data_IF_030068123457
#
_entry.id   IF_030068123457
#
_cell.length_a   1.000
_cell.length_b   1.000
_cell.length_c   1.000
_cell.angle_alpha   90.00
_cell.angle_beta   90.00
_cell.angle_gamma   90.00
#
_symmetry.space_group_name_H-M   'P 1'
#
loop_
_entity.id
_entity.type
_entity.pdbx_description
1 polymer ?
#
# COMPACT_ATOMS: atom_id res chain seq x y z
N UNK A 1 24.99 -22.54 -22.50
CA UNK A 1 24.64 -21.68 -23.24
C UNK A 1 24.15 -20.71 -22.34
N UNK A 2 24.41 -19.76 -22.38
CA UNK A 2 23.70 -18.37 -21.62
C UNK A 2 22.67 -17.65 -22.38
N UNK A 3 21.29 -17.89 -21.89
CA UNK A 3 20.52 -17.13 -22.76
C UNK A 3 20.59 -15.45 -22.29
N UNK A 4 21.31 -15.02 -23.64
CA UNK A 4 21.35 -13.85 -23.19
C UNK A 4 19.55 -13.05 -22.97
N UNK A 5 19.01 -12.49 -21.89
CA UNK A 5 17.65 -12.76 -21.71
C UNK A 5 17.53 -10.79 -22.36
N UNK A 6 16.39 -11.19 -23.37
CA UNK A 6 16.42 -10.08 -24.04
C UNK A 6 15.82 -8.73 -23.08
N UNK A 7 16.46 -7.49 -23.96
CA UNK A 7 15.92 -6.55 -23.21
C UNK A 7 15.05 -5.90 -23.64
N UNK A 8 13.72 -5.96 -22.55
CA UNK A 8 12.71 -5.04 -22.95
C UNK A 8 12.82 -3.39 -23.29
N UNK A 9 12.19 -3.17 -23.90
CA UNK A 9 12.01 -1.76 -24.61
C UNK A 9 12.07 -0.62 -23.76
N UNK A 10 11.60 -0.82 -22.75
CA UNK A 10 11.30 0.20 -21.70
C UNK A 10 12.74 0.09 -20.67
N UNK A 11 14.12 -0.90 -20.96
CA UNK A 11 15.04 -0.99 -20.32
C UNK A 11 15.85 -0.21 -21.22
N UNK A 12 16.02 0.50 -22.52
CA UNK A 12 16.39 0.75 -23.53
C UNK A 12 17.25 2.19 -23.18
N UNK A 13 16.60 2.87 -22.67
CA UNK A 13 16.46 4.39 -22.66
C UNK A 13 15.41 5.25 -21.79
N UNK A 14 15.20 6.17 -20.96
CA UNK A 14 14.22 7.06 -20.21
C UNK A 14 13.56 7.23 -21.30
N UNK A 15 13.80 7.48 -22.71
CA UNK A 15 12.77 7.99 -23.73
C UNK A 15 11.45 6.75 -23.95
N UNK A 16 12.00 5.37 -24.03
CA UNK A 16 11.67 4.29 -24.25
C UNK A 16 10.46 3.84 -23.30
N UNK A 17 11.02 4.25 -21.52
CA UNK A 17 10.62 3.66 -20.58
C UNK A 17 9.30 4.89 -20.62
N UNK A 18 9.20 6.39 -21.33
CA UNK A 18 8.51 7.17 -20.85
C UNK A 18 7.23 6.44 -21.74
N UNK A 19 7.59 6.26 -23.03
CA UNK A 19 6.48 5.69 -24.05
C UNK A 19 5.90 4.39 -23.56
N UNK A 20 6.88 3.27 -22.63
CA UNK A 20 5.89 2.40 -22.30
C UNK A 20 5.10 2.53 -21.14
N UNK A 21 5.57 3.51 -20.39
CA UNK A 21 4.52 4.36 -19.26
C UNK A 21 3.48 4.63 -19.71
N UNK A 22 3.28 5.64 -20.83
CA UNK A 22 1.81 6.24 -21.43
C UNK A 22 1.22 4.59 -22.12
N UNK A 23 1.70 4.16 -22.69
CA UNK A 23 1.10 3.31 -23.56
C UNK A 23 0.25 2.26 -22.42
N UNK A 24 0.87 2.22 -20.90
CA UNK A 24 0.05 1.45 -19.98
C UNK A 24 -0.89 2.08 -19.64
N UNK A 25 -0.99 3.76 -19.12
CA UNK A 25 -1.59 4.41 -18.64
C UNK A 25 -2.71 4.27 -19.45
N UNK A 26 -2.62 4.77 -21.25
CA UNK A 26 -3.61 4.02 -21.96
C UNK A 26 -4.29 3.24 -21.90
N UNK A 27 -3.47 1.89 -22.04
CA UNK A 27 -4.56 0.62 -22.11
C UNK A 27 -5.65 0.80 -20.88
N UNK A 28 -4.97 1.08 -18.92
CA UNK A 28 -5.97 1.16 -18.02
C UNK A 28 -6.92 2.38 -18.70
N UNK A 29 -6.68 3.30 -18.87
CA UNK A 29 -8.01 4.15 -19.47
C UNK A 29 -9.10 3.37 -20.33
N UNK A 30 -8.62 3.05 -21.18
CA UNK A 30 -9.44 2.52 -21.79
C UNK A 30 -10.06 0.47 -21.17
N UNK A 31 -9.50 0.33 -20.33
CA UNK A 31 -10.10 -0.93 -19.96
C UNK A 31 -10.88 -0.67 -18.92
N UNK A 32 -11.06 0.73 -17.83
CA UNK A 32 -11.31 1.51 -17.17
C UNK A 32 -12.50 2.01 -17.71
N UNK A 33 -12.74 2.54 -19.26
CA UNK A 33 -13.39 3.74 -19.79
C UNK A 33 -14.99 2.22 -20.55
N UNK A 34 -14.47 1.03 -20.71
CA UNK A 34 -14.93 0.47 -21.42
C UNK A 34 -15.61 -1.11 -20.40
N UNK A 35 -14.91 -1.00 -19.45
CA UNK A 35 -15.41 -1.90 -18.34
C UNK A 35 -16.57 -1.57 -17.49
N UNK A 36 -17.14 -3.09 -17.09
CA UNK A 36 -18.21 -2.54 -16.12
C UNK A 36 -18.24 -2.06 -15.13
N UNK A 37 -17.48 -2.05 -14.44
CA UNK A 37 -16.32 -1.53 -12.98
C UNK A 37 -17.62 0.27 -12.72
N UNK A 38 -18.03 -0.54 -11.41
CA UNK A 38 -18.40 0.92 -10.47
C UNK A 38 -17.55 1.84 -10.52
N UNK A 39 -17.03 2.71 -10.27
CA UNK A 39 -16.24 3.24 -9.38
C UNK A 39 -16.65 4.20 -8.12
N UNK A 40 -16.05 3.74 -7.08
CA UNK A 40 -16.78 4.94 -6.27
C UNK A 40 -16.46 6.33 -6.22
N UNK A 41 -17.21 7.37 -5.75
CA UNK A 41 -16.71 8.96 -6.17
C UNK A 41 -17.74 9.38 -4.83
N UNK A 42 -18.33 9.10 -4.36
CA UNK A 42 -19.12 9.65 -3.01
C UNK A 42 -18.29 10.42 -2.25
N UNK A 43 -18.45 11.41 -1.84
CA UNK A 43 -17.81 11.66 -0.77
C UNK A 43 -18.76 12.86 0.57
N UNK A 44 -18.54 11.87 1.63
CA UNK A 44 -19.74 12.49 2.70
C UNK A 44 -19.25 13.22 3.60
N UNK A 45 -19.56 14.07 4.50
CA UNK A 45 -19.14 14.57 5.49
C UNK A 45 -19.06 14.13 7.03
N UNK A 46 -20.68 13.61 6.69
CA UNK A 46 -21.15 12.81 8.16
C UNK A 46 -20.33 11.58 7.79
N UNK A 47 -19.90 11.02 9.32
CA UNK A 47 -19.16 9.47 9.48
C UNK A 47 -19.84 8.48 9.26
N UNK A 48 -19.69 7.37 8.88
CA UNK A 48 -20.43 6.12 9.27
C UNK A 48 -20.24 5.37 10.69
N UNK A 49 -21.11 4.91 11.21
CA UNK A 49 -21.47 4.74 13.37
C UNK A 49 -20.28 4.23 13.53
N UNK A 50 -19.53 3.04 12.78
CA UNK A 50 -19.34 1.58 13.28
C UNK A 50 -17.62 1.64 13.00
N UNK A 51 -16.62 1.39 13.38
CA UNK A 51 -15.54 1.58 13.05
C UNK A 51 -14.97 -0.22 12.91
N UNK A 52 -14.68 -0.54 11.34
CA UNK A 52 -14.55 -1.96 11.37
C UNK A 52 -12.47 -2.11 11.26
N UNK A 53 -12.26 -0.97 10.90
CA UNK A 53 -10.49 -0.87 11.34
C UNK A 53 -9.61 0.25 11.37
N UNK A 54 -8.71 0.54 12.11
CA UNK A 54 -8.11 1.52 12.03
C UNK A 54 -6.64 1.18 12.08
N UNK A 55 -5.61 2.29 11.59
CA UNK A 55 -4.47 2.55 11.41
C UNK A 55 -3.60 3.67 11.58
N UNK A 56 -2.62 4.02 11.84
CA UNK A 56 -2.11 5.08 12.05
C UNK A 56 -0.37 4.71 11.75
N UNK A 57 0.21 5.59 11.29
CA UNK A 57 1.81 5.64 10.51
C UNK A 57 2.24 7.10 10.98
N UNK A 58 3.70 7.26 11.04
CA UNK A 58 4.57 8.44 11.25
C UNK A 58 4.76 8.94 9.57
N UNK A 59 4.13 9.63 9.50
CA UNK A 59 4.37 10.33 7.69
C UNK A 59 6.06 10.43 7.81
N UNK A 60 6.74 11.14 8.97
CA UNK A 60 8.39 11.77 8.65
C UNK A 60 8.90 10.72 9.86
N UNK A 61 9.86 10.22 8.44
CA UNK A 61 11.45 9.15 9.44
C UNK A 61 12.42 10.22 9.43
N UNK A 62 12.79 9.58 10.74
CA UNK A 62 14.00 10.03 11.41
C UNK A 62 15.08 9.08 11.75
N UNK A 63 16.37 9.32 10.90
CA UNK A 63 17.59 8.47 10.92
C UNK A 63 18.91 8.96 10.16
N UNK A 64 19.93 8.20 10.08
CA UNK A 64 21.02 8.90 9.53
C UNK A 64 20.77 8.54 8.09
N UNK A 65 21.37 9.40 7.04
CA UNK A 65 21.25 9.42 5.80
C UNK A 65 19.74 9.53 5.05
N UNK A 66 18.80 9.92 5.85
CA UNK A 66 17.69 10.57 5.33
C UNK A 66 17.49 11.66 5.01
N UNK A 67 16.85 12.54 4.22
CA UNK A 67 16.98 13.79 3.51
C UNK A 67 15.60 13.90 4.20
N UNK A 68 15.14 14.78 5.11
CA UNK A 68 14.46 15.60 5.47
C UNK A 68 13.32 16.20 4.96
N UNK A 69 14.57 17.15 3.94
CA UNK A 69 13.78 17.92 2.77
C UNK A 69 12.50 16.66 2.39
N UNK A 70 13.26 15.77 1.76
CA UNK A 70 12.39 14.68 0.98
C UNK A 70 11.49 14.36 1.90
N UNK A 71 11.13 14.01 2.90
CA UNK A 71 10.44 13.66 4.52
C UNK A 71 9.14 14.58 4.24
N UNK A 72 9.46 16.22 4.72
CA UNK A 72 8.68 16.90 4.34
C UNK A 72 7.76 17.13 3.11
N UNK A 73 8.30 17.21 2.22
CA UNK A 73 7.65 17.07 0.76
C UNK A 73 6.71 15.70 0.78
N UNK A 74 6.83 14.71 1.73
CA UNK A 74 6.36 13.33 1.86
C UNK A 74 4.96 13.83 2.38
N UNK A 75 5.16 14.46 3.29
CA UNK A 75 4.28 14.95 4.11
C UNK A 75 3.07 15.67 3.53
N UNK A 76 3.62 16.90 2.43
CA UNK A 76 2.65 17.80 1.86
C UNK A 76 1.88 17.04 0.72
N UNK A 77 2.42 15.82 0.34
CA UNK A 77 2.26 15.17 -0.88
C UNK A 77 0.85 14.11 -0.55
N UNK A 78 1.02 13.33 0.79
CA UNK A 78 0.35 12.69 1.47
C UNK A 78 -0.98 13.47 1.96
N UNK A 79 -0.95 14.62 2.69
CA UNK A 79 -1.89 15.76 2.86
C UNK A 79 -2.96 16.18 1.99
N UNK A 80 -2.73 16.27 0.55
CA UNK A 80 -2.80 16.93 -0.58
C UNK A 80 -3.79 15.25 -1.13
N UNK A 81 -3.60 14.43 -0.90
CA UNK A 81 -3.90 12.75 -1.56
C UNK A 81 -4.50 12.50 -0.82
N UNK A 82 -4.78 12.82 0.68
CA UNK A 82 -5.94 12.31 1.38
C UNK A 82 -6.79 13.24 1.68
N UNK A 83 -6.74 14.96 1.77
CA UNK A 83 -7.83 15.41 1.13
C UNK A 83 -9.21 14.90 0.25
N UNK A 84 -8.53 14.20 -0.59
CA UNK A 84 -9.27 13.41 -1.76
C UNK A 84 -9.85 12.11 -1.60
N UNK A 85 -9.52 11.60 -0.44
CA UNK A 85 -10.19 10.56 0.06
C UNK A 85 -10.91 10.14 1.32
N UNK A 86 -10.59 11.53 1.77
CA UNK A 86 -11.27 11.45 3.13
C UNK A 86 -12.78 11.60 2.86
N UNK A 87 -13.50 10.90 3.43
CA UNK A 87 -15.25 10.68 3.68
C UNK A 87 -15.63 9.73 2.19
N UNK A 88 -14.68 9.33 1.19
CA UNK A 88 -15.77 8.22 0.12
C UNK A 88 -16.18 7.29 0.44
N UNK A 89 -17.38 7.30 0.05
CA UNK A 89 -18.14 6.17 0.66
C UNK A 89 -18.10 4.96 -0.61
N UNK A 90 -18.34 4.08 -0.55
CA UNK A 90 -17.83 2.72 -1.27
C UNK A 90 -19.18 1.76 -0.77
N UNK A 91 -20.29 2.07 -1.91
CA UNK A 91 -21.60 1.42 -2.00
C UNK A 91 -21.52 -0.28 -2.65
N UNK A 92 -22.32 -0.93 -2.20
CA UNK A 92 -22.05 -2.58 -2.36
C UNK A 92 -21.78 -2.40 -3.82
N UNK A 93 -21.12 -3.58 -4.36
CA UNK A 93 -20.98 -3.48 -5.37
C UNK A 93 -19.62 -2.74 -6.16
N UNK A 94 -19.83 -1.40 -5.58
CA UNK A 94 -18.44 -0.52 -5.66
C UNK A 94 -16.94 -1.09 -5.75
N UNK A 95 -16.02 -0.42 -6.58
CA UNK A 95 -14.70 -0.46 -6.72
C UNK A 95 -13.86 0.93 -6.08
N UNK A 96 -13.26 1.10 -5.07
CA UNK A 96 -12.23 1.91 -4.68
C UNK A 96 -11.12 2.01 -5.91
N UNK A 97 -10.34 3.09 -6.60
CA UNK A 97 -9.29 3.26 -7.01
C UNK A 97 -8.52 4.36 -6.58
N UNK A 98 -7.44 4.13 -6.39
CA UNK A 98 -6.30 4.71 -5.70
C UNK A 98 -6.23 6.35 -6.37
N UNK A 99 -5.92 5.59 -8.05
CA UNK A 99 -5.62 6.66 -8.81
C UNK A 99 -6.84 7.72 -9.25
N UNK A 100 -7.83 6.91 -9.74
CA UNK A 100 -9.24 7.69 -9.70
C UNK A 100 -9.63 8.68 -8.88
N UNK A 101 -9.50 8.15 -7.32
CA UNK A 101 -9.54 8.79 -6.43
C UNK A 101 -8.39 10.17 -6.52
N UNK A 102 -7.69 9.89 -6.21
CA UNK A 102 -6.65 11.11 -5.82
C UNK A 102 -6.17 11.68 -7.44
N UNK A 103 -6.30 10.85 -8.66
CA UNK A 103 -5.81 12.04 -9.79
C UNK A 103 -4.07 11.90 -9.63
N UNK A 104 -3.85 12.45 -11.16
CA UNK A 104 -2.29 12.90 -11.33
C UNK A 104 -1.76 13.22 -10.73
N UNK A 105 -0.58 13.39 -10.00
CA UNK A 105 0.05 14.13 -8.72
C UNK A 105 1.20 14.64 -9.60
N UNK A 106 0.43 15.96 -10.00
CA UNK A 106 1.78 17.55 -10.32
C UNK A 106 2.22 18.35 -9.83
N UNK A 107 2.77 19.17 -10.26
CA UNK A 107 3.24 20.04 -9.37
C UNK A 107 2.41 21.05 -9.70
N UNK A 108 1.49 21.34 -10.36
CA UNK A 108 0.30 22.26 -10.54
C UNK A 108 -0.35 21.76 -9.41
N UNK A 109 -0.70 21.26 -9.25
CA UNK A 109 -1.35 20.72 -8.23
C UNK A 109 -0.64 20.19 -6.68
N UNK A 110 0.36 20.90 -7.05
CA UNK A 110 1.10 21.34 -5.30
C UNK A 110 1.94 20.35 -4.89
N UNK A 111 1.59 19.30 -5.61
CA UNK A 111 2.58 18.38 -5.12
C UNK A 111 4.14 18.65 -5.43
N UNK A 112 5.24 18.24 -4.33
CA UNK A 112 6.28 18.23 -4.36
C UNK A 112 7.24 16.92 -4.56
N UNK A 113 8.76 16.89 -5.37
CA UNK A 113 9.84 15.70 -4.93
C UNK A 113 9.46 15.60 -4.08
N UNK A 114 9.52 13.92 -3.74
CA UNK A 114 9.75 13.51 -2.28
C UNK A 114 10.26 11.77 -2.86
N UNK A 115 10.72 11.02 -1.78
CA UNK A 115 11.32 9.88 -2.19
C UNK A 115 10.04 9.02 -3.28
N UNK A 116 11.14 8.44 -4.17
CA UNK A 116 10.39 7.46 -4.69
C UNK A 116 11.42 5.83 -4.95
N UNK A 117 10.89 4.98 -5.24
CA UNK A 117 11.29 3.46 -5.62
C UNK A 117 11.64 3.87 -6.88
N UNK A 118 12.90 3.47 -7.39
CA UNK A 118 12.51 2.73 -8.74
C UNK A 118 13.92 1.89 -8.65
N UNK A 119 13.99 1.24 -10.08
CA UNK A 119 14.56 -0.18 -10.24
C UNK A 119 16.76 0.01 -9.71
N UNK A 120 16.64 1.05 -10.28
CA UNK A 120 18.38 2.17 -9.00
C UNK A 120 18.16 2.59 -8.20
N UNK A 121 17.67 1.72 -7.31
CA UNK A 121 17.40 2.98 -5.86
C UNK A 121 16.67 3.86 -5.92
N UNK A 122 16.62 4.86 -4.99
CA UNK A 122 15.83 5.73 -4.01
C UNK A 122 16.36 6.97 -4.85
N UNK A 123 15.24 7.54 -5.72
CA UNK A 123 15.28 8.98 -6.37
C UNK A 123 14.42 9.96 -5.66
N UNK A 124 14.56 11.48 -6.01
CA UNK A 124 13.58 12.61 -5.66
C UNK A 124 12.54 12.04 -6.99
N UNK A 125 11.24 12.22 -6.39
CA UNK A 125 9.89 12.10 -7.56
C UNK A 125 9.00 13.07 -7.23
N UNK A 126 8.47 13.67 -8.47
CA UNK A 126 6.84 14.71 -8.11
C UNK A 126 5.84 13.11 -7.10
N UNK A 127 5.27 13.72 -6.16
CA UNK A 127 4.35 12.35 -5.50
C UNK A 127 4.91 11.66 -5.04
N UNK A 128 6.14 11.41 -4.45
CA UNK A 128 7.02 10.95 -3.62
C UNK A 128 6.28 10.54 -2.30
N UNK A 129 6.12 9.00 -1.90
CA UNK A 129 6.17 8.99 -0.66
C UNK A 129 3.85 8.40 -0.78
N UNK A 130 3.11 8.36 -1.62
CA UNK A 130 2.26 8.27 -1.79
C UNK A 130 1.87 6.51 -2.05
N UNK A 131 2.89 5.96 -1.92
CA UNK A 131 3.02 4.38 -1.68
C UNK A 131 2.69 4.01 0.22
N UNK A 132 3.45 5.14 0.97
CA UNK A 132 2.98 5.10 2.65
C UNK A 132 0.87 5.16 2.94
N UNK A 133 0.65 6.29 1.83
CA UNK A 133 -0.72 6.43 1.94
C UNK A 133 -1.50 4.73 1.17
N UNK A 134 -0.69 4.37 0.59
CA UNK A 134 -1.63 2.92 -0.73
C UNK A 134 -1.16 1.88 0.74
N UNK A 135 -0.44 2.10 1.55
CA UNK A 135 -0.13 0.65 2.91
C UNK A 135 -1.06 0.68 3.96
N UNK A 136 -1.55 2.51 4.33
CA UNK A 136 -2.28 2.49 5.00
C UNK A 136 -3.51 1.92 5.12
N UNK A 137 -4.31 2.36 3.76
CA UNK A 137 -5.22 1.61 3.46
C UNK A 137 -5.12 0.33 2.79
N UNK A 138 -4.20 -0.16 2.81
CA UNK A 138 -4.23 -1.76 2.38
C UNK A 138 -4.07 -2.52 3.85
N UNK A 139 -3.95 -2.02 5.02
CA UNK A 139 -3.90 -2.17 6.13
C UNK A 139 -5.50 -2.37 6.51
N UNK A 140 -6.08 -1.25 6.60
CA UNK A 140 -7.33 -1.11 6.95
C UNK A 140 -8.27 -2.27 5.87
N UNK A 141 -8.36 -2.58 5.08
CA UNK A 141 -8.63 -3.43 3.82
C UNK A 141 -8.42 -4.90 4.53
N UNK A 142 -7.32 -5.27 4.51
CA UNK A 142 -6.57 -6.42 5.28
C UNK A 142 -7.44 -6.69 6.40
N UNK A 143 -7.76 -5.61 7.39
CA UNK A 143 -8.77 -5.95 8.53
C UNK A 143 -10.30 -5.80 8.37
N UNK A 144 -10.75 -6.15 7.28
CA UNK A 144 -12.01 -5.89 6.37
C UNK A 144 -12.26 -7.29 5.76
N UNK A 145 -13.84 -7.24 5.64
CA UNK A 145 -14.12 -8.79 4.77
C UNK A 145 -13.90 -7.67 3.63
N UNK A 146 -13.91 -6.52 3.30
CA UNK A 146 -13.41 -6.16 1.55
C UNK A 146 -12.31 -6.74 0.78
N UNK A 147 -12.78 -7.10 -0.40
CA UNK A 147 -11.99 -7.63 -1.82
C UNK A 147 -10.85 -7.01 -2.23
N UNK A 148 -9.62 -6.88 -1.76
CA UNK A 148 -8.62 -6.44 -2.72
C UNK A 148 -8.46 -7.56 -4.09
N UNK A 149 -8.84 -6.05 -5.15
CA UNK A 149 -8.93 -6.92 -6.52
C UNK A 149 -7.83 -6.02 -7.38
N UNK A 150 -6.75 -5.28 -6.78
CA UNK A 150 -5.36 -4.96 -7.48
C UNK A 150 -4.57 -4.28 -5.83
N UNK A 151 -3.43 -5.68 -6.22
CA UNK A 151 -2.30 -4.82 -5.70
C UNK A 151 -0.80 -4.96 -6.23
N UNK A 152 -0.22 -4.40 -5.76
CA UNK A 152 1.21 -4.26 -6.54
C UNK A 152 2.07 -4.06 -4.87
N UNK A 153 3.02 -5.00 -5.21
CA UNK A 153 4.65 -5.16 -4.17
C UNK A 153 5.26 -5.15 -4.87
N UNK A 154 6.28 -3.95 -4.08
CA UNK A 154 7.71 -4.48 -3.92
C UNK A 154 8.29 -5.45 -2.87
N UNK A 155 8.68 -6.20 -3.51
CA UNK A 155 9.50 -7.56 -2.50
C UNK A 155 10.88 -6.66 -1.54
N UNK A 156 11.04 -5.71 -1.18
CA UNK A 156 12.65 -5.05 -0.89
C UNK A 156 11.95 -4.74 0.72
N UNK A 157 12.72 -5.48 1.76
CA UNK A 157 12.72 -4.96 3.28
C UNK A 157 13.88 -3.50 3.50
N UNK A 158 12.93 -2.24 3.03
CA UNK A 158 14.05 -1.35 2.82
C UNK A 158 14.13 -0.56 3.93
N UNK A 159 13.88 -0.91 5.09
CA UNK A 159 14.24 -0.43 6.61
C UNK A 159 13.93 -1.91 8.14
N UNK A 160 15.05 -1.86 8.71
CA UNK A 160 14.59 -2.53 9.78
C UNK A 160 13.10 -2.55 10.54
N UNK A 161 12.59 -3.21 11.62
CA UNK A 161 11.39 -2.97 12.53
C UNK A 161 11.72 -2.26 13.71
N UNK A 162 11.07 -0.89 13.38
CA UNK A 162 10.96 -0.29 14.94
C UNK A 162 9.53 -0.30 15.53
N UNK A 163 10.44 -1.63 16.52
CA UNK A 163 9.28 -2.02 17.80
C UNK A 163 8.86 -3.11 17.55
N UNK A 164 7.78 -3.07 17.63
CA UNK A 164 6.61 -4.09 17.08
C UNK A 164 6.23 -3.94 15.46
N UNK A 165 6.69 -5.46 14.95
CA UNK A 165 6.13 -5.37 13.58
C UNK A 165 4.99 -5.48 13.22
N UNK A 166 4.64 -4.76 11.99
CA UNK A 166 3.30 -4.64 11.70
C UNK A 166 3.14 -5.42 10.19
N UNK A 167 2.96 -6.47 10.16
CA UNK A 167 2.63 -7.45 8.52
C UNK A 167 2.21 -6.44 7.29
N UNK A 168 2.95 -5.93 6.35
CA UNK A 168 2.20 -5.28 5.12
C UNK A 168 2.30 -3.61 5.58
N UNK A 169 2.53 -3.04 6.72
CA UNK A 169 3.20 -1.79 6.72
C UNK A 169 4.04 -1.26 5.83
N UNK A 170 4.76 -2.02 5.21
CA UNK A 170 5.54 -1.29 4.10
C UNK A 170 4.96 -2.77 2.67
N UNK A 171 5.43 -2.05 1.54
CA UNK A 171 5.54 -3.16 0.33
C UNK A 171 4.42 -2.56 -0.91
N UNK A 172 3.37 -1.89 -0.41
CA UNK A 172 2.58 -1.70 -1.51
C UNK A 172 2.64 -0.56 -2.12
N UNK A 173 2.88 -0.76 -3.56
CA UNK A 173 3.16 -0.14 -4.80
C UNK A 173 2.58 0.96 -5.34
N UNK A 174 2.27 2.00 -5.78
CA UNK A 174 1.23 2.99 -6.24
C UNK A 174 2.50 3.76 -6.80
N UNK A 175 1.80 3.83 -8.56
CA UNK A 175 2.58 4.74 -9.55
C UNK A 175 1.22 5.23 -11.11
N UNK A 176 1.66 6.59 -10.96
CA UNK A 176 0.14 7.03 -11.85
C UNK A 176 -0.22 6.28 -13.32
N UNK A 177 -1.38 5.68 -12.14
CA UNK A 177 -2.51 5.13 -13.09
C UNK A 177 -2.33 3.96 -14.29
N UNK A 178 -1.09 2.95 -13.89
CA UNK A 178 -0.70 2.05 -14.75
C UNK A 178 -0.11 0.94 -13.42
N UNK A 179 -0.41 1.57 -12.15
CA UNK A 179 0.07 0.76 -10.79
C UNK A 179 -0.71 1.18 -9.85
N UNK A 180 -1.98 0.61 -9.99
CA UNK A 180 -3.37 0.96 -8.83
C UNK A 180 -3.20 0.21 -7.86
N UNK A 181 -3.82 0.95 -6.92
CA UNK A 181 -4.46 0.04 -5.74
C UNK A 181 -5.89 -0.27 -5.37
N UNK A 182 -6.78 -1.17 -5.69
CA UNK A 182 -8.10 -1.01 -5.40
C UNK A 182 -8.99 -2.01 -5.07
N UNK A 183 -10.26 -1.88 -4.33
CA UNK A 183 -10.32 -2.84 -3.82
C UNK A 183 -11.84 -2.71 -3.87
N UNK A 184 -12.99 -3.78 -3.38
CA UNK A 184 -14.14 -3.79 -3.56
C UNK A 184 -15.08 -3.85 -2.86
N UNK A 185 -16.07 -3.11 -2.58
CA UNK A 185 -17.39 -3.79 -1.37
C UNK A 185 -18.03 -4.49 -1.88
N UNK A 186 -17.94 -6.16 -1.25
CA UNK A 186 -18.82 -6.90 -1.68
C UNK A 186 -19.74 -7.30 -0.81
N UNK A 187 -19.91 -6.60 0.33
CA UNK A 187 -20.89 -6.62 1.07
C UNK A 187 -22.14 -5.68 0.82
N UNK A 188 -23.39 -6.12 1.20
CA UNK A 188 -24.79 -5.50 1.74
C UNK A 188 -24.83 -4.34 1.77
N UNK A 189 -24.14 -3.35 2.43
CA UNK A 189 -24.27 -2.04 2.97
C UNK A 189 -22.85 -1.17 2.70
N UNK A 190 -23.06 0.22 3.17
CA UNK A 190 -21.99 1.04 2.73
C UNK A 190 -20.96 1.21 3.76
N UNK A 191 -19.78 1.32 3.46
CA UNK A 191 -18.28 1.52 3.76
C UNK A 191 -17.78 2.58 3.23
N UNK A 192 -17.32 3.08 4.27
CA UNK A 192 -16.63 5.34 4.20
C UNK A 192 -15.46 5.09 4.66
N UNK A 193 -14.15 5.38 3.72
CA UNK A 193 -12.77 5.54 4.30
C UNK A 193 -12.62 6.90 4.63
N UNK A 194 -12.12 7.17 5.72
CA UNK A 194 -11.64 8.36 6.20
C UNK A 194 -9.78 8.09 6.17
N UNK A 195 -9.50 9.47 6.05
CA UNK A 195 -7.58 9.52 5.84
C UNK A 195 -7.84 10.56 6.23
N UNK A 196 -6.80 11.04 7.19
CA UNK A 196 -6.21 12.41 7.69
C UNK A 196 -5.00 12.51 7.92
N UNK A 197 -4.55 13.42 7.71
CA UNK A 197 -2.74 13.60 8.26
C UNK A 197 -2.77 15.09 9.73
N UNK A 198 -2.33 14.32 10.85
CA UNK A 198 -2.52 15.31 12.09
C UNK A 198 -0.95 15.02 13.09
N UNK A 199 -0.38 16.10 13.20
CA UNK A 199 0.06 15.91 14.35
C UNK A 199 1.40 14.98 13.68
N UNK A 200 1.47 15.24 12.55
CA UNK A 200 2.94 14.64 11.62
C UNK A 200 2.78 12.76 11.81
N UNK A 201 1.75 12.38 11.64
CA UNK A 201 0.74 10.99 11.61
C UNK A 201 -0.04 10.90 10.53
N UNK A 202 -0.08 10.00 9.78
CA UNK A 202 -0.99 9.85 9.20
C UNK A 202 -2.19 8.46 9.66
N UNK A 203 -3.32 9.18 9.72
CA UNK A 203 -4.29 8.29 9.86
C UNK A 203 -5.30 7.77 9.13
N UNK A 204 -6.40 6.68 9.55
CA UNK A 204 -7.13 5.89 8.68
C UNK A 204 -7.81 4.95 9.24
N UNK A 205 -9.58 5.42 8.93
CA UNK A 205 -10.25 4.38 9.24
C UNK A 205 -11.23 3.73 8.20
N UNK A 206 -11.60 2.44 8.53
CA UNK A 206 -12.85 2.00 7.35
C UNK A 206 -13.82 1.97 8.30
N UNK A 207 -15.12 2.59 7.97
CA UNK A 207 -16.35 2.56 8.69
C UNK A 207 -17.34 1.89 8.06
N UNK A 208 -18.37 1.31 8.90
CA UNK A 208 -20.03 0.72 8.12
C UNK A 208 -20.83 1.23 8.42
N UNK A 209 -21.64 0.94 8.33
CA UNK A 209 -23.57 1.55 8.89
C UNK A 209 -24.03 0.28 9.86
N UNK A 210 -23.68 -0.90 9.72
CA UNK A 210 -23.64 -1.79 11.03
C UNK A 210 -22.43 -2.46 11.34
N UNK A 211 -22.35 -3.30 11.97
CA UNK A 211 -20.97 -3.66 12.53
C UNK A 211 -21.14 -5.20 11.85
N UNK A 212 -19.84 -5.39 11.68
CA UNK A 212 -19.49 -7.15 11.11
C UNK A 212 -19.62 -8.22 11.83
N UNK A 213 -19.77 -9.08 11.66
CA UNK A 213 -20.05 -10.15 12.26
C UNK A 213 -18.82 -10.91 12.85
N UNK A 214 -18.17 -10.84 11.88
CA UNK A 214 -16.87 -10.89 12.16
C UNK A 214 -15.42 -10.16 12.19
N UNK A 215 -14.32 -10.58 13.13
CA UNK A 215 -13.37 -9.56 12.71
C UNK A 215 -11.99 -10.19 12.06
N UNK A 216 -11.64 -9.47 11.29
CA UNK A 216 -10.34 -9.98 10.30
C UNK A 216 -8.46 -9.39 10.91
N UNK A 217 -8.15 -10.81 11.15
CA UNK A 217 -6.83 -10.05 11.74
C UNK A 217 -5.55 -10.90 10.84
N UNK A 218 -4.36 -10.11 10.67
CA UNK A 218 -3.11 -10.19 10.54
C UNK A 218 -2.33 -11.21 11.40
N UNK A 219 -2.44 -12.36 10.91
CA UNK A 219 -1.03 -13.21 11.63
C UNK A 219 0.22 -14.08 10.97
N UNK A 220 1.03 -12.94 11.59
CA UNK A 220 2.35 -13.31 10.80
C UNK A 220 2.79 -14.74 11.75
N UNK A 221 3.87 -15.91 10.75
CA UNK A 221 3.83 -17.04 11.06
C UNK A 221 5.40 -17.12 10.41
N UNK A 222 6.49 -17.55 11.52
CA UNK A 222 8.05 -17.90 10.99
C UNK A 222 8.87 -16.77 10.34
N UNK A 223 8.29 -15.48 11.19
CA UNK A 223 9.32 -14.64 10.50
C UNK A 223 10.92 -14.64 11.03
N UNK A 224 11.95 -14.68 10.41
CA UNK A 224 13.33 -14.59 10.39
C UNK A 224 13.58 -14.01 9.51
N UNK A 225 15.33 -13.89 9.33
CA UNK A 225 16.34 -13.71 8.02
C UNK A 225 16.91 -14.84 7.82
N UNK A 226 16.77 -14.83 6.31
CA UNK A 226 17.85 -16.45 6.01
C UNK A 226 18.79 -14.93 4.98
N UNK A 227 20.05 -16.24 5.39
CA UNK A 227 21.42 -15.76 4.65
C UNK A 227 21.25 -16.39 3.50
N UNK A 228 21.16 -16.27 2.39
CA UNK A 228 21.18 -16.68 0.70
C UNK A 228 22.69 -16.11 0.16
N UNK A 229 23.55 -17.14 0.13
CA UNK A 229 25.06 -16.67 -0.65
C UNK A 229 25.64 -15.33 0.14
N UNK A 230 25.60 -14.62 -0.39
CA UNK A 230 25.84 -12.62 -0.11
C UNK A 230 25.13 -11.82 0.63
N UNK A 231 23.66 -12.56 0.38
CA UNK A 231 22.55 -11.68 0.16
C UNK A 231 21.87 -11.97 1.87
N UNK A 232 20.66 -11.35 2.15
CA UNK A 232 19.28 -11.61 3.13
C UNK A 232 18.64 -11.31 2.95
N UNK A 233 17.75 -12.47 3.49
CA UNK A 233 15.95 -12.22 2.50
C UNK A 233 15.41 -12.08 3.93
N UNK A 234 14.67 -11.06 4.02
CA UNK A 234 13.48 -11.78 5.36
C UNK A 234 12.43 -12.68 4.80
N UNK A 235 12.10 -13.29 5.96
CA UNK A 235 11.07 -14.41 5.08
C UNK A 235 9.70 -14.65 6.37
N UNK A 236 8.76 -14.70 5.86
CA UNK A 236 7.65 -14.73 7.11
C UNK A 236 6.24 -15.68 6.23
N UNK A 237 5.49 -15.85 6.69
CA UNK A 237 4.30 -16.27 6.08
C UNK A 237 2.80 -15.48 6.61
N UNK A 238 1.86 -14.56 5.72
CA UNK A 238 1.17 -13.88 6.49
C UNK A 238 -0.07 -14.38 6.10
N UNK A 239 -1.17 -14.78 7.07
CA UNK A 239 -2.43 -14.94 6.69
C UNK A 239 -3.32 -14.15 7.06
N UNK A 240 -4.47 -14.23 6.54
CA UNK A 240 -5.62 -13.26 6.96
C UNK A 240 -6.55 -14.12 7.99
N UNK A 241 -6.71 -14.08 9.31
CA UNK A 241 -7.81 -14.80 9.77
C UNK A 241 -9.06 -14.08 10.36
N UNK A 242 -9.96 -14.96 10.42
CA UNK A 242 -11.49 -14.71 9.92
C UNK A 242 -11.86 -15.35 11.57
N UNK A 243 -12.43 -14.35 12.45
CA UNK A 243 -12.70 -14.88 13.63
C UNK A 243 -14.34 -14.19 14.59
N UNK A 244 -15.07 -15.10 14.40
CA UNK A 244 -16.54 -14.85 14.70
C UNK A 244 -16.62 -14.24 15.94
N UNK A 245 -17.12 -13.02 16.38
CA UNK A 245 -17.13 -12.35 17.21
C UNK A 245 -17.76 -12.38 18.59
N UNK A 246 -18.98 -13.52 17.83
CA UNK A 246 -20.07 -13.65 19.22
C UNK A 246 -19.58 -14.83 20.05
N UNK A 247 -18.43 -15.90 19.09
CA UNK A 247 -17.85 -16.89 19.77
C UNK A 247 -16.51 -16.99 20.19
N UNK A 248 -15.77 -16.16 19.66
CA UNK A 248 -14.41 -16.18 19.23
C UNK A 248 -13.92 -17.39 18.53
N UNK A 249 -14.68 -18.09 17.56
CA UNK A 249 -14.36 -19.52 16.82
C UNK A 249 -13.96 -18.84 15.81
N UNK A 250 -12.66 -19.34 14.93
CA UNK A 250 -11.69 -18.87 14.08
C UNK A 250 -12.14 -19.88 12.71
N UNK A 251 -13.01 -18.73 11.88
CA UNK A 251 -13.99 -19.55 10.77
C UNK A 251 -12.74 -19.77 9.80
N UNK A 252 -11.66 -19.16 9.40
CA UNK A 252 -11.09 -19.29 8.30
C UNK A 252 -9.87 -18.54 8.99
N UNK A 253 -8.40 -18.95 8.05
CA UNK A 253 -7.27 -18.89 8.35
C UNK A 253 -6.43 -18.95 6.72
N UNK A 254 -6.01 -17.82 5.83
CA UNK A 254 -5.81 -18.05 4.42
C UNK A 254 -4.76 -16.91 4.64
N UNK A 255 -3.83 -17.86 3.48
CA UNK A 255 -1.99 -17.19 3.58
C UNK A 255 -2.27 -16.40 2.18
N UNK A 256 -2.17 -15.47 2.60
CA UNK A 256 -2.30 -14.22 2.08
C UNK A 256 -0.91 -13.63 1.15
N UNK A 257 0.43 -13.99 1.50
CA UNK A 257 1.45 -13.52 1.29
C UNK A 257 2.61 -14.95 2.00
N UNK A 258 3.93 -15.60 0.89
CA UNK A 258 4.45 -15.83 1.50
C UNK A 258 5.64 -15.10 0.93
N UNK A 259 6.44 -14.30 2.03
CA UNK A 259 6.97 -13.08 2.03
C UNK A 259 8.80 -13.37 1.73
N UNK A 260 9.17 -13.45 0.74
CA UNK A 260 10.64 -13.64 0.38
C UNK A 260 11.56 -11.99 0.09
N UNK A 261 11.77 -11.72 1.16
CA UNK A 261 12.44 -10.09 1.00
C UNK A 261 13.42 -9.52 0.99
N UNK A 262 13.85 -8.79 -0.26
CA UNK A 262 15.26 -8.95 0.12
C UNK A 262 15.61 -7.72 1.01
N UNK A 263 16.66 -7.60 1.94
CA UNK A 263 17.50 -6.87 2.79
C UNK A 263 17.55 -5.77 2.03
N UNK A 264 17.82 -4.72 2.25
CA UNK A 264 18.02 -3.40 1.30
C UNK A 264 18.45 -2.09 2.74
N UNK A 265 18.40 -2.75 4.00
CA UNK A 265 19.25 -1.87 5.24
C UNK A 265 20.43 -2.60 5.42
N UNK A 266 21.73 -1.88 6.30
CA UNK A 266 22.41 -2.75 6.32
C UNK A 266 22.22 -3.71 7.87
N UNK A 267 23.30 -4.82 7.06
CA UNK A 267 22.61 -6.08 7.63
C UNK A 267 23.28 -6.47 9.15
N UNK A 268 23.87 -5.53 9.55
CA UNK A 268 24.73 -5.51 11.22
C UNK A 268 23.20 -5.30 11.93
N UNK A 269 21.95 -4.17 11.32
CA UNK A 269 21.11 -4.00 12.16
C UNK A 269 19.98 -5.24 12.43
N UNK A 270 20.27 -6.48 11.43
CA UNK A 270 19.05 -7.84 11.69
C UNK A 270 19.37 -8.76 13.07
N UNK A 271 18.38 -8.68 13.25
CA UNK A 271 18.33 -9.02 15.19
C UNK A 271 18.96 -10.28 15.30
N UNK A 272 19.74 -11.10 15.68
CA UNK A 272 20.69 -12.29 15.63
C UNK A 272 20.17 -13.34 16.06
N UNK A 273 18.80 -13.03 16.80
CA UNK A 273 18.06 -14.07 17.15
C UNK A 273 16.84 -14.56 16.25
N UNK A 274 16.88 -13.86 15.45
CA UNK A 274 16.16 -14.11 13.70
C UNK A 274 17.22 -14.33 13.05
N UNK A 275 18.23 -14.44 12.78
CA UNK A 275 18.90 -15.05 11.59
C UNK A 275 18.90 -16.31 11.50
N UNK A 276 18.45 -17.28 10.54
CA UNK A 276 18.96 -18.68 10.16
C UNK A 276 20.40 -18.60 9.05
N UNK A 277 21.03 -19.45 9.09
CA UNK A 277 22.07 -19.49 8.22
C UNK A 277 22.02 -20.50 7.52
#
# INVERSE_FOLDING_TARGET
>A
MSFKKRRNFCDINPFCYAISKQKEILKRLLKDFFGKEKFAKNIKKETLPNIVSEHSSNIIKKGKGIDITLQENKGVNIGIASSKINGIVIHPGEVFSFWKTVGHATKRKGYKDGRVISKNGLKAGIGGGLCNLGNTINLLILHSPLEIVELHKHSDALAPDEGKRVPFSSGTSVSYNYVDYRFKNNTEQDVQLLIWCENGKLYGELRSENEFQYSYDLVEEDHHFQKEGDEYYRVSKIYKQVTEKATGKIINKELIWDNHSLVMFDHDLIPKDLLRI
#
